data_IF_004697002227
#
_entry.id   IF_004697002227
#
_cell.length_a   1.000
_cell.length_b   1.000
_cell.length_c   1.000
_cell.angle_alpha   90.00
_cell.angle_beta   90.00
_cell.angle_gamma   90.00
#
_symmetry.space_group_name_H-M   'P 1'
#
loop_
_entity.id
_entity.type
_entity.pdbx_description
1 polymer ?
#
# COMPACT_ATOMS: atom_id res chain seq x y z
N UNK A 1 -24.45 52.18 -18.64
CA UNK A 1 -23.80 51.11 -17.65
C UNK A 1 -24.70 49.73 -17.26
N UNK A 2 -24.36 49.07 -17.63
CA UNK A 2 -25.29 47.58 -17.90
C UNK A 2 -25.13 46.68 -17.04
N UNK A 3 -25.58 46.74 -15.87
CA UNK A 3 -25.21 44.88 -14.88
C UNK A 3 -25.36 43.39 -15.67
N UNK A 4 -24.86 43.16 -15.41
CA UNK A 4 -24.96 41.92 -15.80
C UNK A 4 -24.87 40.81 -14.38
N UNK A 5 -26.18 40.26 -14.04
CA UNK A 5 -26.87 39.32 -12.86
C UNK A 5 -26.12 37.83 -13.72
N UNK A 6 -25.28 37.29 -12.93
CA UNK A 6 -24.34 36.24 -13.38
C UNK A 6 -25.03 34.88 -12.22
N UNK A 7 -26.33 34.37 -12.33
CA UNK A 7 -26.88 33.33 -11.72
C UNK A 7 -26.42 31.99 -11.55
N UNK A 8 -25.65 31.43 -10.68
CA UNK A 8 -25.39 30.27 -10.06
C UNK A 8 -25.89 29.38 -9.91
N UNK A 9 -25.88 28.36 -10.90
CA UNK A 9 -26.26 27.30 -11.16
C UNK A 9 -25.18 26.04 -10.19
N UNK A 10 -25.78 25.98 -8.86
CA UNK A 10 -25.06 24.93 -8.68
C UNK A 10 -26.23 23.30 -8.65
N UNK A 11 -25.01 22.49 -9.42
CA UNK A 11 -25.60 21.07 -9.27
C UNK A 11 -25.32 20.10 -8.59
N UNK A 12 -26.06 20.24 -7.57
CA UNK A 12 -25.82 19.03 -6.64
C UNK A 12 -26.18 17.80 -7.00
N UNK A 13 -25.68 17.12 -7.67
CA UNK A 13 -25.26 15.35 -7.83
C UNK A 13 -24.71 14.76 -6.80
N UNK A 14 -25.17 14.01 -5.98
CA UNK A 14 -25.38 13.23 -4.67
C UNK A 14 -25.76 11.58 -5.31
N UNK A 15 -25.35 10.90 -5.21
CA UNK A 15 -25.80 9.49 -5.12
C UNK A 15 -24.69 8.32 -5.34
N UNK A 16 -24.38 7.34 -4.95
CA UNK A 16 -23.85 6.34 -4.98
C UNK A 16 -22.31 5.90 -4.33
N UNK A 17 -22.09 5.46 -3.15
CA UNK A 17 -20.77 4.08 -3.37
C UNK A 17 -21.19 3.73 -1.66
N UNK A 18 -22.11 3.22 -1.19
CA UNK A 18 -22.09 2.18 -0.18
C UNK A 18 -21.43 0.73 -0.88
N UNK A 19 -21.30 0.21 0.11
CA UNK A 19 -20.15 -0.75 0.10
C UNK A 19 -19.10 -0.83 -0.77
N UNK A 20 -17.63 -0.68 -0.29
CA UNK A 20 -16.54 -0.83 -0.55
C UNK A 20 -15.58 -1.24 0.43
N UNK A 21 -16.48 -0.90 1.65
CA UNK A 21 -15.59 -1.30 3.14
C UNK A 21 -15.50 -3.05 3.97
N UNK A 22 -16.04 -3.57 3.31
CA UNK A 22 -16.53 -5.01 3.77
C UNK A 22 -15.57 -6.37 3.06
N UNK A 23 -14.61 -5.64 2.05
CA UNK A 23 -13.73 -6.82 1.63
C UNK A 23 -12.41 -6.95 1.88
N UNK A 24 -11.86 -6.39 3.00
CA UNK A 24 -10.65 -6.20 3.47
C UNK A 24 -10.78 -6.86 4.85
N UNK A 25 -11.57 -7.65 5.44
CA UNK A 25 -11.80 -8.40 6.52
C UNK A 25 -12.65 -9.26 6.87
N UNK A 26 -12.25 -10.55 6.30
CA UNK A 26 -12.53 -11.55 7.12
C UNK A 26 -11.32 -12.77 6.98
N UNK A 27 -11.08 -12.53 8.44
CA UNK A 27 -9.79 -13.31 8.91
C UNK A 27 -10.97 -14.13 10.34
N UNK A 28 -10.80 -16.03 10.25
CA UNK A 28 -12.26 -15.90 11.44
C UNK A 28 -11.76 -15.85 12.65
N UNK A 29 -12.45 -15.00 14.01
CA UNK A 29 -12.24 -15.48 14.80
C UNK A 29 -12.04 -16.78 15.98
N UNK A 30 -10.52 -17.44 15.57
CA UNK A 30 -10.51 -18.38 16.69
C UNK A 30 -9.98 -18.09 17.90
N UNK A 31 -10.78 -17.99 19.03
CA UNK A 31 -10.65 -17.78 20.34
C UNK A 31 -9.43 -19.01 20.78
N UNK A 32 -8.42 -18.65 21.34
CA UNK A 32 -7.68 -18.94 21.94
C UNK A 32 -6.83 -17.57 23.34
N UNK A 33 -7.13 -17.78 24.21
CA UNK A 33 -6.26 -17.42 25.29
C UNK A 33 -4.67 -16.96 25.66
N UNK A 34 -4.59 -15.73 26.38
CA UNK A 34 -2.70 -16.02 26.73
C UNK A 34 -2.23 -17.08 27.20
N UNK A 35 -2.02 -18.47 26.90
CA UNK A 35 -1.32 -18.60 28.37
C UNK A 35 0.07 -18.34 28.75
N UNK A 36 0.50 -17.84 30.08
CA UNK A 36 1.65 -17.01 30.48
C UNK A 36 2.42 -18.49 31.40
N UNK A 37 3.59 -18.59 30.28
CA UNK A 37 4.75 -19.47 30.70
C UNK A 37 6.02 -18.58 30.66
N UNK A 38 6.81 -18.29 32.04
CA UNK A 38 7.52 -18.03 32.56
C UNK A 38 8.58 -18.84 31.77
N UNK A 39 9.73 -18.90 31.32
CA UNK A 39 11.04 -19.87 30.95
C UNK A 39 11.89 -19.63 32.19
N UNK A 40 12.16 -19.91 33.08
CA UNK A 40 13.80 -20.60 34.13
C UNK A 40 14.86 -21.05 32.89
N UNK A 41 15.76 -20.03 33.36
CA UNK A 41 17.06 -20.46 32.94
C UNK A 41 17.55 -21.42 33.80
N UNK A 42 18.04 -23.18 32.94
CA UNK A 42 19.14 -23.70 34.23
C UNK A 42 20.51 -24.17 33.02
N UNK A 43 21.42 -23.83 33.54
CA UNK A 43 22.55 -24.14 33.02
C UNK A 43 23.16 -25.77 33.26
N UNK A 44 23.55 -26.94 32.60
CA UNK A 44 24.75 -27.62 32.86
C UNK A 44 25.38 -28.28 31.89
N UNK A 45 26.20 -27.90 31.82
CA UNK A 45 27.58 -28.85 31.72
C UNK A 45 28.19 -29.84 30.26
N UNK A 46 29.24 -29.82 29.84
CA UNK A 46 30.14 -30.78 29.58
C UNK A 46 30.04 -32.32 28.91
N UNK A 47 29.97 -32.63 27.53
CA UNK A 47 30.46 -33.94 27.22
C UNK A 47 31.42 -34.15 26.13
N UNK A 48 32.72 -34.33 26.20
CA UNK A 48 33.55 -34.55 25.16
C UNK A 48 33.28 -36.16 24.52
N UNK A 49 33.53 -36.23 23.40
CA UNK A 49 33.34 -37.00 22.59
C UNK A 49 33.41 -37.14 21.19
N UNK A 50 34.79 -37.64 21.17
CA UNK A 50 35.64 -38.15 20.02
C UNK A 50 35.19 -38.95 19.47
N UNK A 51 34.62 -39.20 17.91
CA UNK A 51 34.30 -39.92 16.96
C UNK A 51 34.64 -39.63 16.00
N UNK A 52 35.07 -40.29 15.13
CA UNK A 52 35.72 -40.89 13.67
C UNK A 52 35.12 -41.56 12.80
N UNK A 53 34.15 -40.49 11.55
CA UNK A 53 33.93 -41.71 11.00
C UNK A 53 33.16 -41.25 9.82
N UNK A 54 34.35 -40.97 8.49
CA UNK A 54 34.31 -40.74 7.23
C UNK A 54 32.66 -41.45 7.05
N UNK A 55 31.98 -40.68 6.49
CA UNK A 55 30.76 -40.81 5.55
C UNK A 55 30.99 -40.16 4.16
N UNK A 56 30.89 -41.08 3.27
CA UNK A 56 31.07 -40.88 1.42
C UNK A 56 30.09 -39.72 1.16
N UNK A 57 30.18 -38.44 0.40
CA UNK A 57 29.55 -37.34 -0.32
C UNK A 57 28.73 -38.51 -1.22
N UNK A 58 27.50 -38.86 -0.56
CA UNK A 58 26.14 -39.02 -1.30
C UNK A 58 25.98 -37.99 -1.67
N UNK A 59 26.39 -38.23 -3.65
CA UNK A 59 25.45 -37.23 -4.44
C UNK A 59 24.21 -36.95 -4.15
N UNK A 60 23.56 -36.08 -3.69
CA UNK A 60 22.11 -36.10 -3.77
C UNK A 60 21.86 -35.88 -5.36
N UNK A 61 21.24 -36.72 -6.28
CA UNK A 61 20.94 -36.11 -7.70
C UNK A 61 20.32 -34.91 -7.73
N UNK A 62 21.00 -33.74 -8.12
CA UNK A 62 20.50 -32.55 -8.43
C UNK A 62 19.60 -32.96 -9.56
N UNK A 63 18.07 -32.75 -8.85
CA UNK A 63 17.30 -33.16 -10.07
C UNK A 63 17.03 -31.43 -10.35
N UNK A 64 17.94 -31.20 -11.63
CA UNK A 64 17.92 -30.17 -12.16
C UNK A 64 16.21 -29.71 -12.90
N UNK A 65 15.92 -28.89 -12.29
CA UNK A 65 14.08 -28.63 -12.57
C UNK A 65 14.18 -28.45 -14.27
N UNK A 66 14.17 -29.30 -14.60
CA UNK A 66 14.23 -29.08 -16.08
C UNK A 66 12.91 -29.05 -16.46
N UNK A 67 12.36 -28.32 -16.67
CA UNK A 67 10.93 -27.35 -16.79
C UNK A 67 11.01 -27.09 -18.34
N UNK A 68 10.39 -27.69 -18.92
CA UNK A 68 10.45 -27.55 -20.77
C UNK A 68 10.29 -25.38 -21.26
N UNK A 69 11.17 -25.65 -21.70
CA UNK A 69 11.58 -23.97 -22.05
C UNK A 69 9.88 -23.16 -22.09
N UNK A 70 8.74 -23.74 -22.80
CA UNK A 70 7.51 -23.25 -23.24
C UNK A 70 6.76 -23.12 -21.41
N UNK A 71 7.55 -23.66 -20.54
CA UNK A 71 6.82 -23.44 -18.89
C UNK A 71 7.55 -22.31 -18.24
N UNK A 72 8.96 -22.19 -18.52
CA UNK A 72 9.62 -21.48 -18.15
C UNK A 72 8.83 -20.07 -18.86
N UNK A 73 8.90 -20.12 -20.24
CA UNK A 73 8.22 -18.24 -20.59
C UNK A 73 6.68 -18.74 -20.42
N UNK A 74 6.09 -19.14 -19.73
CA UNK A 74 4.57 -18.97 -19.36
C UNK A 74 5.21 -18.15 -17.77
N UNK A 75 5.62 -18.99 -16.93
CA UNK A 75 6.01 -18.24 -15.68
C UNK A 75 6.51 -16.96 -15.57
N UNK A 76 7.87 -16.58 -16.68
CA UNK A 76 7.93 -15.25 -16.64
C UNK A 76 7.01 -14.44 -16.91
N UNK A 77 5.90 -14.66 -18.29
CA UNK A 77 4.63 -13.82 -18.23
C UNK A 77 4.09 -13.62 -17.34
N UNK A 78 3.48 -14.43 -16.60
CA UNK A 78 2.93 -14.56 -15.31
C UNK A 78 3.35 -13.86 -14.23
N UNK A 79 4.83 -13.72 -13.94
CA UNK A 79 5.67 -12.64 -13.31
C UNK A 79 5.75 -11.50 -13.86
N UNK A 80 5.94 -11.13 -15.07
CA UNK A 80 5.42 -9.96 -15.65
C UNK A 80 3.91 -9.50 -15.44
N UNK A 81 3.50 -9.57 -15.46
CA UNK A 81 1.95 -9.19 -15.36
C UNK A 81 1.28 -8.88 -13.78
N UNK A 82 2.10 -9.45 -13.12
CA UNK A 82 1.73 -9.42 -11.50
C UNK A 82 2.74 -8.37 -11.17
N UNK A 83 3.53 -7.63 -11.50
CA UNK A 83 4.43 -6.86 -11.74
C UNK A 83 3.90 -5.26 -12.17
N UNK A 84 3.70 -5.68 -13.24
CA UNK A 84 2.79 -4.58 -14.13
C UNK A 84 1.22 -4.34 -13.27
N UNK A 85 0.84 -5.34 -12.74
CA UNK A 85 -0.71 -5.37 -11.58
C UNK A 85 0.30 -4.36 -10.51
N UNK A 86 0.84 -4.87 -9.94
CA UNK A 86 1.73 -3.52 -8.66
C UNK A 86 2.28 -2.27 -8.88
N UNK A 87 2.83 -2.24 -10.41
CA UNK A 87 3.04 -0.96 -10.79
C UNK A 87 1.25 -0.04 -10.65
N UNK A 88 0.63 -0.58 -11.06
CA UNK A 88 -0.81 0.34 -11.78
C UNK A 88 -0.84 0.45 -9.88
N UNK A 89 -1.01 -0.25 -9.09
CA UNK A 89 -1.61 0.42 -7.37
C UNK A 89 -0.19 1.02 -7.49
N UNK A 90 1.19 1.12 -8.01
CA UNK A 90 1.86 2.18 -7.18
C UNK A 90 1.02 3.54 -7.74
N UNK A 91 0.77 3.69 -9.16
CA UNK A 91 0.42 4.87 -10.25
C UNK A 91 -1.01 5.51 -9.17
N UNK A 92 -1.50 4.54 -8.65
CA UNK A 92 -2.88 5.39 -7.98
C UNK A 92 -2.66 5.53 -6.64
N UNK A 93 -1.81 4.75 -5.65
CA UNK A 93 -0.99 5.20 -4.45
C UNK A 93 -0.72 6.60 -4.94
N UNK A 94 0.13 7.05 -6.23
CA UNK A 94 0.90 7.98 -6.36
C UNK A 94 -0.06 9.09 -6.16
N UNK A 95 -1.33 9.15 -6.86
CA UNK A 95 -2.11 10.20 -7.02
C UNK A 95 -2.88 10.48 -5.86
N UNK A 96 -3.39 9.40 -5.20
CA UNK A 96 -3.72 9.36 -3.60
C UNK A 96 -3.23 10.17 -2.60
N UNK A 97 -1.78 9.98 -2.36
CA UNK A 97 -1.17 10.37 -1.77
C UNK A 97 -0.35 11.76 -1.90
N UNK A 98 0.01 12.17 -3.28
CA UNK A 98 -0.67 13.78 -3.76
C UNK A 98 -1.64 14.28 -3.51
N UNK A 99 -2.94 14.26 -3.33
CA UNK A 99 -4.04 14.66 -3.04
C UNK A 99 -3.92 14.90 -1.59
N UNK A 100 -4.14 13.76 -0.83
CA UNK A 100 -3.90 13.74 1.13
C UNK A 100 -2.78 14.54 1.11
N UNK A 101 -1.82 15.10 0.55
CA UNK A 101 -0.81 15.85 0.45
C UNK A 101 -1.03 17.25 0.14
N UNK A 102 -1.63 17.75 -0.71
CA UNK A 102 -2.26 18.78 -0.83
C UNK A 102 -3.10 19.28 0.32
N UNK A 103 -3.99 18.17 0.67
CA UNK A 103 -5.23 18.80 1.95
C UNK A 103 -4.38 18.58 3.11
N UNK A 104 -3.66 17.98 3.62
CA UNK A 104 -3.03 18.53 4.69
C UNK A 104 -1.56 19.82 4.97
N UNK A 105 -0.96 19.89 4.20
CA UNK A 105 -0.34 20.39 3.75
C UNK A 105 -0.96 22.43 3.30
N UNK A 106 -2.09 22.65 2.96
CA UNK A 106 -3.28 23.52 2.87
C UNK A 106 -3.47 23.96 4.25
N UNK A 107 -3.85 22.92 5.33
CA UNK A 107 -3.71 23.20 6.64
C UNK A 107 -2.69 23.93 7.17
N UNK A 108 -1.48 22.91 7.26
CA UNK A 108 -0.12 23.69 7.98
C UNK A 108 0.81 24.92 6.93
N UNK A 109 -0.28 25.48 5.58
CA UNK A 109 0.37 26.69 4.97
C UNK A 109 -1.05 27.70 6.07
N UNK A 110 -2.04 27.27 6.07
CA UNK A 110 -3.19 28.37 6.38
C UNK A 110 -2.34 28.57 8.20
N UNK A 111 -2.29 27.70 8.89
CA UNK A 111 -1.98 28.07 10.52
C UNK A 111 -0.72 28.54 10.97
N UNK A 112 0.23 28.38 9.92
CA UNK A 112 2.18 29.06 9.34
C UNK A 112 1.52 30.40 9.12
N UNK A 113 0.08 31.06 8.19
CA UNK A 113 0.04 32.08 7.54
C UNK A 113 0.15 32.14 6.50
N UNK A 114 1.04 31.29 5.61
CA UNK A 114 1.45 31.34 4.03
C UNK A 114 0.51 31.97 3.20
N UNK A 115 -0.74 31.13 3.52
CA UNK A 115 -1.97 31.20 2.52
C UNK A 115 -3.03 31.43 3.59
N UNK A 116 -4.33 32.44 2.64
CA UNK A 116 -5.96 33.12 3.30
C UNK A 116 -6.69 31.72 3.71
N UNK A 117 -7.46 32.03 4.34
CA UNK A 117 -8.42 31.01 4.67
C UNK A 117 -8.94 30.58 2.91
N UNK A 118 -9.60 31.63 2.33
CA UNK A 118 -9.94 31.66 0.65
C UNK A 118 -9.33 30.41 -0.20
N UNK A 119 -7.66 30.99 0.04
CA UNK A 119 -6.79 29.62 -0.53
C UNK A 119 -6.77 28.35 0.04
N UNK A 120 -7.25 28.20 1.13
CA UNK A 120 -7.37 26.86 2.01
C UNK A 120 -8.50 26.45 1.35
N UNK A 121 -9.86 27.08 1.22
CA UNK A 121 -11.00 26.25 0.99
C UNK A 121 -11.16 26.11 -0.45
N UNK A 122 -10.15 26.61 -0.80
CA UNK A 122 -9.80 26.18 -2.65
C UNK A 122 -8.97 24.82 -2.81
N UNK A 123 -8.22 25.10 -2.09
CA UNK A 123 -7.31 23.50 -2.07
C UNK A 123 -7.79 22.53 -1.24
N UNK A 124 -8.76 22.79 -0.44
CA UNK A 124 -9.43 21.55 0.59
C UNK A 124 -10.43 20.92 -1.15
N UNK A 125 -11.06 21.96 -1.43
CA UNK A 125 -12.12 21.76 -2.53
C UNK A 125 -11.81 20.90 -3.58
N UNK A 126 -10.35 21.20 -4.04
CA UNK A 126 -9.66 20.94 -5.18
C UNK A 126 -9.24 19.55 -5.10
N UNK A 127 -8.64 19.23 -3.87
CA UNK A 127 -8.11 18.12 -3.14
C UNK A 127 -9.21 16.91 -3.08
N UNK A 128 -10.31 17.17 -2.87
CA UNK A 128 -11.26 16.41 -2.12
C UNK A 128 -11.74 15.91 -2.99
N UNK A 129 -12.16 16.74 -4.26
CA UNK A 129 -13.12 16.10 -5.55
C UNK A 129 -12.61 14.85 -6.06
N UNK A 130 -11.46 14.61 -6.00
CA UNK A 130 -10.82 13.60 -6.39
C UNK A 130 -10.70 12.07 -5.65
N UNK A 131 -11.37 12.55 -4.40
CA UNK A 131 -11.37 11.41 -3.14
C UNK A 131 -12.04 10.20 -3.63
N UNK A 132 -12.95 10.85 -3.94
CA UNK A 132 -13.70 8.84 -4.74
C UNK A 132 -12.75 8.57 -6.03
N UNK A 133 -12.93 9.34 -6.60
CA UNK A 133 -11.97 8.32 -7.89
C UNK A 133 -10.38 7.88 -7.35
N UNK A 134 -9.92 8.21 -6.33
CA UNK A 134 -8.32 7.68 -5.32
C UNK A 134 -9.04 6.45 -4.72
N UNK A 135 -10.23 6.40 -4.01
CA UNK A 135 -10.85 5.12 -3.38
C UNK A 135 -10.85 4.11 -4.96
N UNK A 136 -11.69 5.03 -5.69
CA UNK A 136 -11.81 3.52 -6.44
C UNK A 136 -10.83 3.07 -7.44
N UNK A 137 -9.25 3.67 -7.80
CA UNK A 137 -8.52 3.41 -8.18
C UNK A 137 -7.84 2.44 -7.58
N UNK A 138 -7.65 2.88 -6.52
CA UNK A 138 -6.55 2.15 -5.49
C UNK A 138 -7.64 0.67 -5.59
N UNK A 139 -8.73 0.86 -4.92
CA UNK A 139 -9.78 -1.07 -5.08
C UNK A 139 -9.24 -1.92 -6.30
N UNK A 140 -9.42 -1.12 -7.41
CA UNK A 140 -9.68 -1.75 -8.47
C UNK A 140 -8.21 -2.74 -8.69
N UNK A 141 -7.24 -1.41 -8.73
CA UNK A 141 -5.76 -1.59 -8.66
C UNK A 141 -5.31 -2.69 -8.00
N UNK A 142 -5.63 -2.88 -6.49
CA UNK A 142 -5.53 -3.90 -5.33
C UNK A 142 -6.17 -5.04 -6.06
N UNK A 143 -7.42 -5.50 -6.44
CA UNK A 143 -8.38 -6.39 -6.82
C UNK A 143 -7.30 -7.31 -8.27
N UNK A 144 -6.57 -6.04 -8.76
CA UNK A 144 -5.85 -6.65 -10.37
C UNK A 144 -5.07 -7.31 -9.90
N UNK A 145 -3.62 -7.00 -8.75
CA UNK A 145 -2.69 -7.39 -8.40
C UNK A 145 -3.24 -8.59 -7.30
N UNK A 146 -4.44 -8.80 -6.64
CA UNK A 146 -4.79 -10.04 -5.56
C UNK A 146 -4.61 -11.20 -6.86
N UNK A 147 -5.98 -10.89 -8.08
CA UNK A 147 -6.07 -11.78 -9.15
C UNK A 147 -4.53 -12.35 -9.76
N UNK A 148 -3.23 -11.45 -9.23
CA UNK A 148 -2.27 -12.75 -10.37
C UNK A 148 -1.79 -13.60 -9.10
N UNK A 149 -1.87 -13.60 -7.79
CA UNK A 149 -1.92 -14.65 -7.00
C UNK A 149 -0.14 -14.03 -6.67
N UNK A 150 0.37 -15.51 -5.99
CA UNK A 150 1.61 -15.92 -6.05
C UNK A 150 2.62 -16.06 -7.53
N UNK A 151 2.46 -15.46 -8.62
CA UNK A 151 3.29 -16.01 -9.93
C UNK A 151 4.53 -15.59 -9.86
N UNK A 152 4.93 -14.66 -9.89
CA UNK A 152 6.70 -14.38 -9.61
C UNK A 152 7.46 -15.33 -8.26
N UNK A 153 6.76 -15.67 -7.11
CA UNK A 153 7.43 -16.42 -6.53
C UNK A 153 7.08 -18.37 -7.10
N UNK A 154 5.97 -18.27 -7.69
CA UNK A 154 6.00 -19.24 -8.61
C UNK A 154 7.06 -19.49 -9.68
N UNK A 155 6.79 -18.55 -10.49
CA UNK A 155 7.72 -18.34 -11.53
C UNK A 155 9.23 -18.57 -11.02
N UNK A 156 9.95 -18.24 -9.82
CA UNK A 156 11.45 -18.39 -9.03
C UNK A 156 11.58 -19.71 -8.87
N UNK A 157 10.75 -20.25 -8.44
CA UNK A 157 10.75 -21.86 -8.40
C UNK A 157 10.75 -22.73 -9.33
N UNK A 158 10.43 -22.36 -10.20
CA UNK A 158 10.21 -23.56 -11.85
C UNK A 158 11.40 -22.73 -12.50
N UNK A 159 11.76 -21.74 -12.41
CA UNK A 159 12.89 -20.86 -13.61
C UNK A 159 13.78 -20.58 -12.35
N UNK A 160 14.72 -21.01 -11.40
CA UNK A 160 15.77 -20.59 -11.05
C UNK A 160 16.82 -20.48 -11.35
N UNK A 161 17.24 -19.41 -11.55
CA UNK A 161 18.40 -18.67 -11.89
C UNK A 161 18.11 -17.38 -12.97
N UNK A 162 16.81 -17.88 -13.46
CA UNK A 162 16.57 -16.82 -14.85
C UNK A 162 16.66 -15.25 -13.87
N UNK A 163 17.38 -14.52 -14.97
CA UNK A 163 18.10 -13.18 -14.64
C UNK A 163 16.22 -12.18 -14.78
N UNK A 164 15.79 -12.55 -15.68
CA UNK A 164 14.45 -11.78 -15.95
C UNK A 164 13.70 -12.19 -14.52
N UNK A 165 13.09 -12.96 -14.57
CA UNK A 165 12.51 -13.56 -12.88
C UNK A 165 13.11 -13.00 -11.89
N UNK A 166 14.28 -12.59 -11.72
CA UNK A 166 15.41 -12.38 -10.35
C UNK A 166 14.88 -10.73 -10.23
N UNK A 167 14.66 -10.25 -11.44
CA UNK A 167 14.68 -8.63 -11.99
C UNK A 167 13.46 -8.39 -11.62
N UNK A 168 12.00 -8.72 -11.98
CA UNK A 168 10.94 -9.00 -11.77
C UNK A 168 10.40 -9.33 -10.42
N UNK A 169 11.14 -10.00 -9.72
CA UNK A 169 11.25 -10.16 -8.06
C UNK A 169 11.54 -9.47 -7.14
N UNK A 170 13.07 -8.82 -7.56
CA UNK A 170 13.53 -7.92 -6.88
C UNK A 170 12.52 -6.46 -7.11
N UNK A 171 12.04 -5.99 -8.37
CA UNK A 171 11.10 -4.94 -8.62
C UNK A 171 9.90 -5.40 -7.60
N UNK A 172 9.53 -6.21 -7.65
CA UNK A 172 7.89 -6.85 -6.98
C UNK A 172 8.30 -6.30 -5.55
N UNK A 173 9.49 -6.83 -4.65
CA UNK A 173 9.75 -6.65 -3.36
C UNK A 173 9.60 -4.81 -3.28
N UNK A 174 10.14 -4.01 -4.12
CA UNK A 174 10.44 -2.76 -3.83
C UNK A 174 8.64 -2.18 -3.83
N UNK A 175 7.87 -2.59 -4.93
CA UNK A 175 6.44 -2.18 -5.26
C UNK A 175 5.82 -2.88 -3.47
N UNK A 176 5.77 -4.20 -3.58
CA UNK A 176 5.02 -3.99 -2.24
C UNK A 176 5.18 -3.19 -0.90
N UNK A 177 6.58 -2.32 -0.65
CA UNK A 177 6.44 -1.23 0.08
C UNK A 177 5.84 -0.13 -0.28
N UNK A 178 6.02 0.08 -1.61
CA UNK A 178 4.77 1.33 -2.01
C UNK A 178 3.74 0.58 -1.91
N UNK A 179 3.30 -0.47 -2.04
CA UNK A 179 1.54 -1.09 -1.56
C UNK A 179 1.24 -0.90 0.08
N UNK A 180 2.25 -1.23 0.46
CA UNK A 180 1.40 -1.36 2.00
C UNK A 180 1.98 0.58 2.68
N UNK A 181 3.01 0.97 1.94
CA UNK A 181 2.54 2.92 2.65
C UNK A 181 1.78 3.36 2.13
N UNK A 182 1.44 3.47 0.87
CA UNK A 182 0.27 3.78 -0.15
C UNK A 182 -0.63 3.15 0.41
N UNK A 183 -1.02 1.85 1.27
CA UNK A 183 -2.33 1.66 1.73
C UNK A 183 -2.49 2.32 2.94
N UNK A 184 -1.89 2.75 3.67
CA UNK A 184 -1.75 3.76 4.80
C UNK A 184 -2.15 5.17 4.54
N UNK A 185 -1.29 5.82 3.59
CA UNK A 185 -1.55 7.09 2.81
C UNK A 185 -2.91 7.20 2.44
N UNK A 186 -3.58 6.35 1.71
CA UNK A 186 -4.69 5.96 1.14
C UNK A 186 -6.02 6.04 2.24
N UNK A 187 -6.08 5.07 3.13
CA UNK A 187 -6.80 4.47 4.59
C UNK A 187 -6.82 6.20 5.50
N UNK A 188 -5.52 6.70 5.88
CA UNK A 188 -5.92 8.08 6.24
C UNK A 188 -6.39 8.94 5.20
N UNK A 189 -6.56 9.17 4.21
CA UNK A 189 -7.32 9.86 3.08
C UNK A 189 -8.79 9.62 3.13
N UNK A 190 -9.13 8.00 3.24
CA UNK A 190 -10.60 7.48 3.08
C UNK A 190 -11.10 7.95 4.73
N UNK A 191 -10.24 7.66 5.19
CA UNK A 191 -10.96 7.77 6.80
C UNK A 191 -11.06 9.63 6.89
N UNK A 192 -10.63 10.37 6.80
CA UNK A 192 -10.88 12.03 6.96
C UNK A 192 -12.39 11.82 5.56
N UNK A 193 -12.33 11.70 4.51
CA UNK A 193 -13.48 11.79 3.65
C UNK A 193 -14.38 11.10 4.22
N UNK A 194 -14.40 10.04 5.11
CA UNK A 194 -15.69 10.16 6.09
C UNK A 194 -15.98 10.99 6.83
N UNK A 195 -14.96 10.98 7.51
CA UNK A 195 -15.45 12.34 8.80
C UNK A 195 -15.95 13.19 8.28
N UNK A 196 -15.38 13.59 7.12
CA UNK A 196 -15.94 15.54 6.81
C UNK A 196 -17.58 15.24 6.23
N UNK A 197 -17.72 13.82 5.45
CA UNK A 197 -19.38 13.10 4.99
C UNK A 197 -20.19 13.07 6.48
N UNK A 198 -20.03 12.63 7.49
CA UNK A 198 -20.26 12.47 8.68
C UNK A 198 -20.65 13.31 9.69
N UNK A 199 -19.97 14.70 9.50
CA UNK A 199 -20.11 15.69 10.51
C UNK A 199 -21.90 16.18 10.94
N UNK A 200 -21.45 15.98 12.01
CA UNK A 200 -22.83 16.18 13.07
C UNK A 200 -21.99 17.84 13.53
N UNK A 201 -22.97 18.94 13.02
CA UNK A 201 -22.81 19.83 12.94
C UNK A 201 -22.42 20.57 14.30
N UNK A 202 -22.63 19.84 16.02
CA UNK A 202 -22.63 20.02 16.98
C UNK A 202 -21.25 20.01 17.75
N UNK A 203 -20.32 19.53 17.21
CA UNK A 203 -18.79 19.09 17.96
C UNK A 203 -18.01 19.52 17.13
N UNK A 204 -17.81 20.70 16.89
CA UNK A 204 -16.55 21.19 16.36
C UNK A 204 -15.07 21.11 16.69
N UNK A 205 -14.88 21.09 18.58
CA UNK A 205 -13.72 20.46 19.11
C UNK A 205 -13.54 19.00 18.96
N UNK A 206 -14.17 17.54 18.62
CA UNK A 206 -14.11 17.08 18.34
C UNK A 206 -13.22 16.52 17.42
N UNK A 207 -14.10 17.52 16.29
CA UNK A 207 -13.74 17.71 14.73
C UNK A 207 -12.48 17.75 14.55
N UNK A 208 -11.99 18.83 14.96
CA UNK A 208 -10.71 19.86 15.13
C UNK A 208 -9.67 18.59 15.55
N UNK A 209 -9.85 18.19 16.53
CA UNK A 209 -8.96 17.70 17.45
C UNK A 209 -8.65 16.23 16.64
N UNK A 210 -9.67 15.80 15.91
CA UNK A 210 -9.33 14.32 14.58
C UNK A 210 -8.89 15.27 13.32
N UNK A 211 -8.96 16.24 13.10
CA UNK A 211 -8.78 16.60 11.59
C UNK A 211 -6.99 16.51 12.22
N UNK A 212 -6.71 17.33 13.44
CA UNK A 212 -5.43 17.64 13.62
C UNK A 212 -4.32 16.46 13.79
N UNK A 213 -5.01 15.43 14.73
CA UNK A 213 -4.20 13.86 14.56
C UNK A 213 -4.25 13.30 13.23
N UNK A 214 -5.40 14.06 12.15
CA UNK A 214 -4.94 12.95 10.84
C UNK A 214 -4.11 13.56 9.88
N UNK A 215 -3.75 15.30 10.26
CA UNK A 215 -2.52 15.83 9.82
C UNK A 215 -1.00 15.09 10.13
N UNK A 216 -1.29 15.09 11.48
CA UNK A 216 -0.25 14.93 12.64
C UNK A 216 0.91 13.48 11.83
N UNK A 217 -0.49 12.57 11.54
CA UNK A 217 -0.12 11.51 11.14
C UNK A 217 0.46 11.04 9.30
N UNK A 218 -0.35 12.05 8.65
CA UNK A 218 0.16 12.45 7.11
C UNK A 218 1.58 13.10 7.15
N UNK A 219 2.37 13.52 8.16
CA UNK A 219 3.43 13.84 7.88
C UNK A 219 4.77 12.93 8.41
N UNK A 220 4.12 11.79 8.48
CA UNK A 220 4.81 10.76 8.94
C UNK A 220 4.62 9.54 7.56
N UNK A 221 3.42 9.59 7.27
CA UNK A 221 3.03 8.16 6.28
C UNK A 221 3.15 8.71 4.65
N UNK A 222 3.32 10.27 4.71
CA UNK A 222 3.42 10.27 3.47
C UNK A 222 5.38 10.67 2.75
N UNK A 223 5.83 10.77 3.57
CA UNK A 223 7.62 10.55 3.56
C UNK A 223 7.77 9.37 3.10
N UNK A 224 6.95 8.67 4.30
CA UNK A 224 7.44 6.90 4.35
C UNK A 224 6.68 6.36 2.81
N UNK A 225 5.81 6.53 2.00
CA UNK A 225 5.46 6.47 1.11
C UNK A 225 6.57 7.13 -0.01
N UNK A 226 6.66 8.13 -0.16
CA UNK A 226 7.56 9.04 -1.16
C UNK A 226 9.09 8.24 -1.16
N UNK A 227 9.59 7.83 0.29
CA UNK A 227 10.93 6.88 0.17
C UNK A 227 10.41 5.71 0.05
N UNK A 228 9.54 4.89 -0.48
CA UNK A 228 9.38 3.45 -0.64
C UNK A 228 9.03 3.41 -2.77
N UNK A 229 8.69 4.75 -2.61
CA UNK A 229 8.46 4.92 -4.17
C UNK A 229 9.84 5.46 -4.81
N UNK A 230 10.70 6.27 -4.24
CA UNK A 230 12.22 6.62 -4.51
C UNK A 230 12.76 5.07 -4.75
N UNK A 231 12.61 3.72 -4.18
CA UNK A 231 12.84 2.50 -3.89
C UNK A 231 13.12 2.24 -5.32
N UNK A 232 11.70 2.23 -5.52
CA UNK A 232 10.93 1.25 -6.93
C UNK A 232 12.07 1.76 -8.16
N UNK A 233 12.37 3.07 -8.23
CA UNK A 233 12.83 4.07 -9.10
C UNK A 233 14.67 3.03 -9.56
N UNK A 234 14.89 2.97 -8.10
CA UNK A 234 16.24 2.09 -8.14
C UNK A 234 15.89 0.54 -8.43
N UNK A 235 14.90 -0.23 -8.20
CA UNK A 235 15.05 -1.67 -8.70
C UNK A 235 15.25 -1.57 -10.08
N UNK A 236 16.13 -2.96 -10.64
CA UNK A 236 15.94 -3.67 -12.02
C UNK A 236 13.91 -3.11 -12.62
N UNK A 237 14.59 -3.05 -13.78
CA UNK A 237 13.48 -3.51 -14.37
C UNK A 237 12.49 -4.57 -14.90
N UNK A 238 11.57 -5.15 -14.40
CA UNK A 238 11.20 -6.02 -15.08
C UNK A 238 10.78 -6.15 -16.70
N UNK A 239 11.64 -6.73 -17.24
CA UNK A 239 11.36 -6.89 -18.69
C UNK A 239 11.98 -8.09 -19.38
#
# INVERSE_FOLDING_TARGET
MTAAIIAGVVLLAGGGAWAVGSMLNDDPSGDAAPATATAAASATTSGSGSGAGGTAPSEAPSTAASGTPEAADGARTDCVAQVKAAEDFAAAAKDSAAHWKTHTDAYLAKTSGRITLEETAKLYADSKAFGLADEKAIAATTKAFQATGTACADAAKEAAGDATITACTTRLAALDKVRTTGTTVQNEWSAHLRMMANKAHTEMGSYHNTWVKAVDSAQKSIPAYQAAADAVGNAPACA
#
